data_IF_492471685211
#
_entry.id   IF_492471685211
#
_cell.length_a   1.000
_cell.length_b   1.000
_cell.length_c   1.000
_cell.angle_alpha   90.00
_cell.angle_beta   90.00
_cell.angle_gamma   90.00
#
_symmetry.space_group_name_H-M   'P 1'
#
loop_
_entity.id
_entity.type
_entity.pdbx_description
1 polymer ?
#
# COMPACT_ATOMS: atom_id res chain seq x y z
N UNK A 1 2.54 -3.44 13.21
CA UNK A 1 3.11 -2.83 12.75
C UNK A 1 2.28 -2.47 10.91
N UNK A 2 2.53 -1.72 10.40
CA UNK A 2 2.37 -1.69 8.68
C UNK A 2 3.39 -0.99 8.05
N UNK A 3 4.02 -1.41 6.92
CA UNK A 3 5.22 -0.08 5.77
C UNK A 3 4.12 -0.71 4.53
N UNK A 4 3.52 0.16 4.14
CA UNK A 4 2.77 -0.10 2.72
C UNK A 4 3.58 0.42 1.24
N UNK A 5 5.02 0.50 1.42
CA UNK A 5 6.11 0.19 0.27
C UNK A 5 6.71 0.11 0.36
N UNK A 6 7.07 -1.24 0.41
CA UNK A 6 8.08 -2.34 0.12
C UNK A 6 8.61 -2.63 -1.23
N UNK A 7 9.42 -1.28 -1.76
CA UNK A 7 9.49 -1.97 -3.34
C UNK A 7 9.72 -3.04 -4.24
N UNK A 8 8.96 -2.94 -5.21
CA UNK A 8 9.37 -4.49 -5.99
C UNK A 8 10.56 -4.01 -7.15
N UNK A 9 11.22 -5.61 -6.89
CA UNK A 9 13.18 -4.90 -7.46
C UNK A 9 13.04 -4.78 -8.83
N UNK A 10 12.05 -4.96 -9.57
CA UNK A 10 12.07 -4.84 -11.02
C UNK A 10 10.91 -3.56 -11.40
N UNK A 11 11.31 -2.30 -11.63
CA UNK A 11 10.95 -1.51 -12.35
C UNK A 11 10.70 -1.35 -14.04
N UNK A 12 9.21 -1.63 -14.42
CA UNK A 12 8.90 -1.62 -15.77
C UNK A 12 8.10 -2.54 -16.14
N UNK A 13 7.76 -2.82 -17.07
CA UNK A 13 7.05 -4.42 -17.20
C UNK A 13 7.83 -5.00 -18.10
N UNK A 14 9.11 -4.60 -18.24
CA UNK A 14 10.32 -6.28 -18.84
C UNK A 14 10.40 -7.49 -18.28
N UNK A 15 11.56 -7.57 -17.84
CA UNK A 15 11.98 -9.15 -17.44
C UNK A 15 11.30 -9.33 -15.77
N UNK A 16 11.70 -10.54 -15.16
CA UNK A 16 11.23 -10.60 -13.91
C UNK A 16 12.34 -10.50 -13.31
N UNK A 17 12.53 -9.81 -11.46
CA UNK A 17 13.69 -9.67 -10.66
C UNK A 17 14.72 -11.02 -11.19
N UNK A 18 15.70 -10.67 -11.07
CA UNK A 18 16.79 -11.48 -10.67
C UNK A 18 17.03 -12.16 -9.58
N UNK A 19 17.72 -13.77 -9.19
CA UNK A 19 18.08 -14.27 -8.24
C UNK A 19 18.48 -13.26 -7.32
N UNK A 20 19.73 -12.62 -7.25
CA UNK A 20 19.96 -11.46 -6.47
C UNK A 20 19.14 -10.44 -5.86
N UNK A 21 18.05 -9.81 -7.01
CA UNK A 21 17.20 -9.10 -6.52
C UNK A 21 16.04 -9.49 -5.92
N UNK A 22 15.98 -11.03 -5.82
CA UNK A 22 14.79 -10.97 -4.90
C UNK A 22 15.24 -12.06 -3.81
N UNK A 23 16.52 -12.31 -3.55
CA UNK A 23 17.02 -12.28 -2.21
C UNK A 23 17.64 -11.13 -1.51
N UNK A 24 17.63 -10.31 -1.82
CA UNK A 24 17.88 -9.19 -1.18
C UNK A 24 16.54 -8.61 -0.99
N UNK A 25 15.59 -8.29 -1.68
CA UNK A 25 13.91 -8.50 -1.58
C UNK A 25 13.54 -9.48 -0.19
N UNK A 26 13.90 -10.48 -0.01
CA UNK A 26 13.63 -11.37 1.26
C UNK A 26 14.30 -10.99 2.58
N UNK A 27 15.74 -10.24 2.48
CA UNK A 27 16.35 -9.70 3.16
C UNK A 27 15.36 -8.49 3.81
N UNK A 28 15.31 -7.25 2.73
CA UNK A 28 14.30 -6.27 3.48
C UNK A 28 13.11 -6.83 4.08
N UNK A 29 12.45 -8.19 3.58
CA UNK A 29 11.39 -8.40 4.54
C UNK A 29 11.43 -8.60 6.12
N UNK A 30 12.66 -9.98 5.98
CA UNK A 30 13.65 -10.30 7.20
C UNK A 30 13.69 -9.23 8.39
N UNK A 31 14.27 -7.87 7.39
CA UNK A 31 14.75 -6.70 8.42
C UNK A 31 12.82 -6.18 8.84
N UNK A 32 12.65 -6.35 7.88
CA UNK A 32 10.92 -5.17 8.30
C UNK A 32 10.60 -6.25 9.61
N UNK A 33 10.44 -7.18 9.23
CA UNK A 33 10.02 -8.65 10.27
C UNK A 33 10.15 -8.64 11.90
N UNK A 34 11.70 -8.55 11.98
CA UNK A 34 12.51 -8.12 13.29
C UNK A 34 12.21 -7.38 13.77
N UNK A 35 12.07 -5.97 12.78
CA UNK A 35 11.69 -4.47 13.42
C UNK A 35 10.59 -4.64 13.90
N UNK A 36 9.40 -5.60 13.97
CA UNK A 36 7.77 -5.95 14.34
C UNK A 36 6.98 -5.37 13.43
N UNK A 37 7.36 -4.97 11.84
CA UNK A 37 6.32 -4.90 10.69
C UNK A 37 5.67 -6.47 10.59
N UNK A 38 4.18 -6.21 10.46
CA UNK A 38 3.03 -7.77 10.02
C UNK A 38 2.68 -7.44 9.06
N UNK A 39 2.57 -6.37 8.80
CA UNK A 39 1.42 -5.88 7.37
C UNK A 39 2.49 -5.00 6.48
N UNK A 40 2.69 -5.87 5.10
CA UNK A 40 3.70 -5.57 4.08
C UNK A 40 2.83 -5.15 3.18
N UNK A 41 2.84 -3.81 2.18
CA UNK A 41 2.34 -4.11 0.80
C UNK A 41 3.70 -4.03 0.05
N UNK A 42 3.84 -4.73 -0.75
CA UNK A 42 4.81 -5.04 -2.01
C UNK A 42 4.50 -3.81 -3.24
N UNK A 43 4.95 -3.04 -3.24
CA UNK A 43 5.04 -1.61 -4.09
C UNK A 43 5.57 -2.01 -5.47
N UNK A 44 4.61 -1.45 -6.40
CA UNK A 44 4.96 -1.63 -8.03
C UNK A 44 4.87 -0.49 -8.46
N UNK A 45 5.77 0.53 -8.68
CA UNK A 45 6.47 1.81 -9.40
C UNK A 45 5.98 1.41 -10.68
N UNK A 46 5.23 2.66 -11.21
CA UNK A 46 4.89 3.02 -12.74
C UNK A 46 5.24 4.22 -13.11
N UNK A 47 6.16 4.19 -13.80
CA UNK A 47 6.43 5.74 -14.56
C UNK A 47 5.31 6.15 -15.60
N UNK A 48 5.33 7.32 -15.70
CA UNK A 48 4.15 8.15 -16.57
C UNK A 48 4.35 7.43 -18.20
N UNK A 49 5.43 6.92 -18.59
CA UNK A 49 5.60 6.80 -19.83
C UNK A 49 5.30 5.14 -20.30
N UNK A 50 5.04 4.43 -19.16
CA UNK A 50 4.88 3.26 -18.89
C UNK A 50 3.69 2.81 -19.56
N UNK A 51 3.24 2.01 -20.60
CA UNK A 51 1.95 1.74 -20.80
C UNK A 51 1.49 0.37 -19.94
N UNK A 52 0.46 0.39 -19.33
CA UNK A 52 -0.44 -0.54 -18.67
C UNK A 52 -0.94 -1.36 -19.33
N UNK A 53 -0.68 -2.54 -19.19
CA UNK A 53 -0.83 -3.61 -19.53
C UNK A 53 -2.83 -4.31 -19.34
N UNK A 54 -3.29 -3.48 -19.84
CA UNK A 54 -5.24 -3.45 -19.50
C UNK A 54 -5.55 -4.82 -20.05
N UNK A 55 -5.08 -4.77 -21.67
CA UNK A 55 -5.44 -5.98 -22.47
C UNK A 55 -5.05 -7.76 -22.21
N UNK A 56 -4.07 -7.53 -21.05
CA UNK A 56 -3.62 -8.77 -20.36
C UNK A 56 -4.10 -8.91 -18.87
N UNK A 57 -4.71 -8.88 -18.52
CA UNK A 57 -5.29 -9.24 -17.19
C UNK A 57 -4.06 -10.01 -16.02
N UNK A 58 -3.68 -10.90 -16.37
CA UNK A 58 -2.80 -11.86 -15.77
C UNK A 58 -1.06 -11.21 -15.33
N UNK A 59 -1.03 -10.07 -16.21
CA UNK A 59 0.44 -9.11 -16.59
C UNK A 59 0.16 -7.63 -16.20
N UNK A 60 -0.78 -7.40 -15.67
CA UNK A 60 -1.38 -6.52 -15.12
C UNK A 60 -0.53 -6.31 -13.51
N UNK A 61 -0.72 -7.36 -12.42
CA UNK A 61 -0.16 -7.09 -12.00
C UNK A 61 1.51 -8.24 -11.92
N UNK A 62 2.76 -7.67 -12.40
CA UNK A 62 3.78 -8.58 -11.90
C UNK A 62 3.98 -9.14 -10.86
N UNK A 63 3.89 -9.05 -9.39
CA UNK A 63 4.23 -9.45 -8.36
C UNK A 63 3.65 -10.69 -8.09
N UNK A 64 4.17 -11.87 -7.92
CA UNK A 64 3.70 -13.18 -7.48
C UNK A 64 2.99 -13.72 -6.00
N UNK A 65 2.27 -12.95 -5.91
CA UNK A 65 2.01 -12.49 -4.25
C UNK A 65 1.69 -13.76 -3.76
N UNK A 66 1.10 -14.83 -4.49
CA UNK A 66 0.88 -16.42 -3.65
C UNK A 66 1.96 -16.83 -3.47
N UNK A 67 3.17 -16.55 -4.63
CA UNK A 67 4.58 -17.77 -4.40
C UNK A 67 5.39 -17.05 -3.39
N UNK A 68 5.38 -15.39 -3.07
CA UNK A 68 5.49 -14.78 -2.46
C UNK A 68 5.21 -15.37 -0.58
N UNK A 69 4.03 -15.24 -0.46
CA UNK A 69 3.29 -16.17 0.70
C UNK A 69 3.67 -17.46 1.12
N UNK A 70 3.58 -18.19 0.38
CA UNK A 70 4.42 -19.40 0.46
C UNK A 70 6.04 -19.52 1.12
N UNK A 71 6.80 -18.58 0.18
CA UNK A 71 8.37 -18.47 0.60
C UNK A 71 8.38 -17.93 2.01
N UNK A 72 7.23 -16.79 2.47
CA UNK A 72 7.80 -15.95 3.86
C UNK A 72 6.65 -16.83 4.61
N UNK A 73 6.20 -18.32 4.45
CA UNK A 73 5.10 -18.56 5.42
C UNK A 73 6.09 -19.02 6.48
N UNK A 74 7.15 -18.98 7.32
CA UNK A 74 8.10 -18.83 8.40
C UNK A 74 7.67 -17.40 9.36
N UNK A 75 7.24 -16.91 8.61
CA UNK A 75 6.90 -15.59 9.59
C UNK A 75 5.92 -15.45 10.14
N UNK A 76 5.48 -15.96 11.35
CA UNK A 76 4.53 -15.82 11.90
C UNK A 76 3.42 -15.11 11.78
N UNK A 77 2.43 -14.65 11.47
CA UNK A 77 1.60 -13.25 11.46
C UNK A 77 2.07 -12.33 10.45
N UNK A 78 3.00 -12.78 9.49
CA UNK A 78 3.21 -11.86 8.50
C UNK A 78 1.86 -11.68 7.18
N UNK A 79 1.40 -10.50 6.66
CA UNK A 79 0.50 -10.49 5.81
C UNK A 79 1.12 -9.58 4.39
N UNK A 80 0.66 -10.00 3.62
CA UNK A 80 1.56 -9.53 2.31
C UNK A 80 0.33 -8.86 1.70
N UNK A 81 0.14 -7.69 0.93
CA UNK A 81 -0.15 -6.85 -0.24
C UNK A 81 0.08 -6.40 -1.07
N UNK A 82 -0.37 -6.14 -2.19
CA UNK A 82 0.05 -5.64 -3.62
C UNK A 82 -0.26 -3.96 -3.92
N UNK A 83 0.38 -3.51 -3.96
CA UNK A 83 0.60 -1.82 -4.08
C UNK A 83 0.76 -1.17 -5.26
N UNK A 84 0.19 -0.51 -5.99
CA UNK A 84 0.98 -0.17 -7.09
C UNK A 84 0.87 1.53 -7.03
N UNK A 85 1.97 2.06 -7.65
CA UNK A 85 2.24 3.73 -7.38
C UNK A 85 2.46 4.33 -9.05
N UNK A 86 1.71 5.10 -9.03
CA UNK A 86 1.65 5.38 -10.75
C UNK A 86 2.41 6.93 -10.68
N UNK A 87 3.34 7.37 -10.89
CA UNK A 87 4.14 8.18 -11.15
C UNK A 87 3.01 9.34 -12.56
N UNK A 88 2.73 10.45 -11.86
CA UNK A 88 1.56 11.23 -12.78
C UNK A 88 2.22 12.66 -13.14
N UNK A 89 2.41 13.19 -14.01
CA UNK A 89 2.99 14.19 -14.64
C UNK A 89 1.76 15.45 -15.32
N UNK A 90 1.23 14.65 -15.97
CA UNK A 90 0.56 15.22 -17.04
C UNK A 90 -1.05 14.38 -16.31
N UNK A 91 -2.05 15.38 -15.96
CA UNK A 91 -3.60 15.01 -15.88
C UNK A 91 -4.58 14.26 -16.79
N UNK A 92 -4.11 13.97 -18.04
CA UNK A 92 -4.67 13.23 -19.15
C UNK A 92 -4.44 11.80 -18.81
N UNK A 93 -3.40 11.41 -17.94
CA UNK A 93 -2.77 10.25 -17.83
C UNK A 93 -3.86 9.26 -16.40
N UNK A 94 -4.34 10.23 -15.97
CA UNK A 94 -4.96 9.83 -14.71
C UNK A 94 -6.55 8.87 -15.15
N UNK A 95 -7.33 9.03 -16.42
CA UNK A 95 -8.03 8.12 -16.85
C UNK A 95 -7.35 6.69 -16.79
N UNK A 96 -6.41 6.71 -17.31
CA UNK A 96 -6.05 4.41 -16.47
C UNK A 96 -6.21 4.15 -15.23
N UNK A 97 -6.07 5.36 -14.09
CA UNK A 97 -6.88 4.70 -12.75
C UNK A 97 -8.02 4.07 -12.93
N UNK A 98 -9.13 4.73 -13.32
CA UNK A 98 -10.91 4.15 -13.14
C UNK A 98 -10.65 2.74 -13.71
N UNK A 99 -9.75 2.47 -15.12
CA UNK A 99 -9.83 1.24 -15.30
C UNK A 99 -8.68 0.09 -14.89
N UNK A 100 -7.65 0.78 -13.97
CA UNK A 100 -7.04 0.26 -12.63
C UNK A 100 -8.14 -0.38 -11.53
N UNK A 101 -8.67 0.30 -11.27
CA UNK A 101 -9.55 0.47 -9.85
C UNK A 101 -10.35 -0.71 -10.82
N UNK A 102 -11.13 -0.56 -11.70
CA UNK A 102 -12.30 -1.99 -12.39
C UNK A 102 -11.13 -3.24 -12.26
N UNK A 103 -10.15 -3.28 -12.61
CA UNK A 103 -9.64 -4.67 -12.59
C UNK A 103 -9.30 -5.00 -11.27
N UNK A 104 -9.13 -4.62 -10.27
CA UNK A 104 -8.92 -5.69 -8.93
C UNK A 104 -7.84 -5.47 -8.75
N UNK A 105 -6.65 -5.43 -9.86
CA UNK A 105 -5.36 -6.31 -9.92
C UNK A 105 -4.61 -6.15 -8.65
N UNK A 106 -4.66 -4.72 -7.97
CA UNK A 106 -3.86 -4.52 -6.94
C UNK A 106 -4.67 -4.00 -5.52
N UNK A 107 -4.31 -4.55 -4.33
CA UNK A 107 -5.24 -4.42 -3.21
C UNK A 107 -4.75 -2.80 -2.74
N UNK A 108 -3.60 -1.95 -3.20
CA UNK A 108 -3.60 -0.45 -2.92
C UNK A 108 -3.22 0.26 -4.25
N UNK A 109 -3.84 1.32 -4.28
CA UNK A 109 -3.66 2.06 -5.45
C UNK A 109 -2.88 3.59 -4.83
N UNK A 110 -1.76 3.84 -5.53
CA UNK A 110 -1.24 5.23 -5.02
C UNK A 110 -0.54 6.12 -6.25
N UNK A 111 -0.48 6.96 -6.04
CA UNK A 111 -0.84 8.20 -7.11
C UNK A 111 0.73 8.79 -6.37
N UNK A 112 2.02 9.10 -7.40
CA UNK A 112 2.95 10.48 -7.00
C UNK A 112 2.79 11.36 -7.86
N UNK A 113 1.90 12.38 -7.68
CA UNK A 113 2.36 13.31 -8.70
C UNK A 113 3.04 14.33 -9.03
N UNK A 114 4.02 14.69 -9.39
CA UNK A 114 4.91 15.75 -10.06
C UNK A 114 4.63 16.80 -10.31
N UNK A 115 3.43 17.21 -10.52
CA UNK A 115 2.86 18.74 -11.04
C UNK A 115 2.15 19.13 -10.33
N UNK A 116 1.69 20.70 -9.73
CA UNK A 116 0.50 21.37 -9.14
C UNK A 116 -0.68 20.59 -9.75
N UNK A 117 -1.10 20.66 -10.93
CA UNK A 117 -1.86 20.17 -11.60
C UNK A 117 -2.06 18.93 -11.52
N UNK A 118 -1.32 18.33 -11.40
CA UNK A 118 -1.35 16.65 -11.64
C UNK A 118 -1.90 16.19 -10.05
N UNK A 119 -1.00 17.26 -8.99
CA UNK A 119 -1.76 17.38 -7.66
C UNK A 119 -3.34 17.33 -7.22
N UNK A 120 -3.46 18.68 -7.77
CA UNK A 120 -5.14 18.83 -7.67
C UNK A 120 -5.97 17.78 -8.29
N UNK A 121 -5.78 17.77 -9.62
CA UNK A 121 -6.30 16.44 -9.96
C UNK A 121 -6.62 15.39 -8.95
N UNK A 122 -5.99 15.07 -8.66
CA UNK A 122 -5.53 13.60 -7.80
C UNK A 122 -6.36 13.84 -6.86
N UNK A 123 -6.29 14.87 -5.59
CA UNK A 123 -7.49 15.12 -5.07
C UNK A 123 -8.80 15.09 -4.89
N UNK A 124 -8.94 15.61 -6.37
CA UNK A 124 -10.38 16.04 -6.78
C UNK A 124 -11.12 15.47 -7.67
N UNK A 125 -10.55 14.01 -8.52
CA UNK A 125 -11.34 13.39 -9.33
C UNK A 125 -11.02 11.89 -9.17
N UNK A 126 -9.91 11.57 -8.55
CA UNK A 126 -9.36 10.56 -8.80
C UNK A 126 -9.77 9.42 -7.02
N UNK A 127 -10.70 8.39 -7.25
CA UNK A 127 -10.46 7.36 -6.52
C UNK A 127 -9.44 6.45 -6.13
N UNK A 128 -8.35 7.00 -5.15
CA UNK A 128 -7.02 6.09 -4.55
C UNK A 128 -7.51 6.05 -3.27
N UNK A 129 -6.18 5.29 -2.96
CA UNK A 129 -5.94 5.31 -1.20
C UNK A 129 -5.33 6.29 -0.43
N UNK A 130 -3.57 6.60 -1.38
CA UNK A 130 -2.75 6.97 -1.08
C UNK A 130 -2.27 7.95 -1.71
N UNK A 131 -2.25 9.27 -1.13
CA UNK A 131 -0.94 10.25 -2.41
C UNK A 131 0.91 9.83 -1.92
N UNK A 132 1.27 9.40 -2.77
CA UNK A 132 3.25 9.73 -2.49
C UNK A 132 3.57 10.81 -3.34
N UNK A 133 4.26 11.39 -2.18
CA UNK A 133 4.93 12.88 -2.49
C UNK A 133 6.58 12.42 -2.39
N UNK A 134 7.07 12.61 -3.88
CA UNK A 134 8.92 12.26 -3.64
C UNK A 134 9.63 13.06 -2.69
N UNK A 135 9.49 13.17 -1.59
CA UNK A 135 9.88 13.45 -0.23
C UNK A 135 11.66 13.94 -0.30
N UNK A 136 12.54 13.11 -1.17
CA UNK A 136 13.82 13.23 -0.59
C UNK A 136 14.08 14.54 -2.36
N UNK A 137 13.05 14.37 -3.31
CA UNK A 137 13.25 15.83 -4.01
C UNK A 137 12.60 17.38 -3.45
N UNK A 138 13.07 18.41 -5.05
CA UNK A 138 12.67 19.08 -4.80
C UNK A 138 11.30 19.24 -5.25
N UNK A 139 10.18 19.57 -4.43
CA UNK A 139 8.99 19.73 -5.13
C UNK A 139 8.84 20.93 -5.92
N UNK A 140 8.28 21.00 -7.23
CA UNK A 140 8.03 22.18 -8.48
C UNK A 140 6.78 22.82 -7.88
N UNK A 141 6.45 22.86 -6.99
CA UNK A 141 4.95 23.28 -6.12
C UNK A 141 4.63 23.07 -4.56
N UNK A 142 4.24 24.09 -3.98
CA UNK A 142 3.85 24.38 -2.75
C UNK A 142 2.53 23.11 -2.11
N UNK A 143 3.09 22.63 -1.12
CA UNK A 143 1.84 21.90 -0.60
C UNK A 143 0.67 22.77 -0.42
N UNK A 144 -0.48 23.07 -0.30
CA UNK A 144 -1.89 23.85 -0.44
C UNK A 144 -2.43 23.33 0.43
N UNK A 145 -3.18 23.79 1.89
CA UNK A 145 -4.27 23.39 2.73
C UNK A 145 -5.25 22.90 2.14
N UNK A 146 -5.64 23.61 1.26
CA UNK A 146 -6.72 23.23 0.58
C UNK A 146 -7.14 21.89 -0.10
N UNK A 147 -6.01 21.84 -0.62
CA UNK A 147 -5.55 20.69 -1.89
C UNK A 147 -5.52 19.43 -0.81
N UNK A 148 -5.00 19.60 0.20
CA UNK A 148 -4.76 18.35 1.39
C UNK A 148 -5.65 17.69 2.03
N UNK A 149 -6.23 19.11 2.50
CA UNK A 149 -7.93 19.02 3.24
C UNK A 149 -8.91 18.29 2.83
N UNK A 150 -8.95 18.46 1.43
CA UNK A 150 -10.34 18.05 0.28
C UNK A 150 -9.68 16.45 0.13
N UNK A 151 -8.47 16.11 -0.16
CA UNK A 151 -7.80 14.71 -0.07
C UNK A 151 -8.13 13.73 0.69
N UNK A 152 -7.63 14.25 2.44
CA UNK A 152 -8.00 13.94 3.67
C UNK A 152 -9.68 13.91 3.95
N UNK A 153 -10.83 14.68 3.12
CA UNK A 153 -11.90 14.76 3.60
C UNK A 153 -12.74 13.36 2.49
N UNK A 154 -12.25 13.53 1.63
CA UNK A 154 -12.38 11.69 0.76
C UNK A 154 -11.66 10.40 1.74
N UNK A 155 -10.92 10.74 2.81
CA UNK A 155 -10.79 9.26 3.13
C UNK A 155 -9.19 8.59 2.58
N UNK A 156 -8.54 9.83 1.50
CA UNK A 156 -6.80 9.50 0.98
C UNK A 156 -6.21 9.80 2.07
N UNK A 157 -5.05 9.07 2.19
CA UNK A 157 -3.67 9.17 2.90
C UNK A 157 -2.46 10.12 2.35
N UNK A 158 -1.61 10.73 2.83
CA UNK A 158 -0.69 10.99 2.19
C UNK A 158 0.34 10.40 3.10
N UNK A 159 1.80 9.94 2.11
CA UNK A 159 2.42 9.16 2.04
C UNK A 159 3.90 9.93 2.48
N UNK A 160 4.84 10.07 3.64
CA UNK A 160 5.89 10.17 3.89
C UNK A 160 7.04 9.22 3.86
N UNK A 161 8.14 8.81 3.22
CA UNK A 161 8.38 7.50 2.28
C UNK A 161 9.74 8.07 2.87
N UNK A 162 10.29 7.53 3.96
CA UNK A 162 11.45 8.11 4.80
C UNK A 162 12.73 7.98 4.23
N UNK A 163 12.36 6.81 3.09
CA UNK A 163 13.51 7.06 2.36
C UNK A 163 15.24 7.48 1.25
N UNK A 164 13.88 8.77 1.35
CA UNK A 164 14.72 10.09 0.97
C UNK A 164 15.66 10.87 1.82
N UNK A 165 15.82 10.28 3.44
CA UNK A 165 16.12 10.82 4.44
C UNK A 165 17.70 10.32 4.86
N UNK A 166 17.42 8.33 4.26
CA UNK A 166 18.17 7.35 4.46
C UNK A 166 19.49 7.36 3.44
N UNK A 167 18.77 6.78 2.53
CA UNK A 167 19.67 6.49 1.27
C UNK A 167 19.60 7.66 0.45
N UNK A 168 19.14 9.37 0.08
CA UNK A 168 19.39 10.04 -0.71
C UNK A 168 18.12 9.87 -1.83
N UNK A 169 18.19 10.86 -2.89
CA UNK A 169 17.86 10.72 -3.71
C UNK A 169 18.18 9.32 -4.90
N UNK A 170 19.11 8.59 -4.87
CA UNK A 170 19.31 7.54 -5.60
C UNK A 170 19.41 6.20 -4.01
N UNK A 171 19.10 5.30 -4.93
CA UNK A 171 19.59 3.90 -5.23
C UNK A 171 20.77 3.67 -5.38
N UNK A 172 22.00 3.76 -4.56
CA UNK A 172 23.35 3.81 -4.41
C UNK A 172 23.51 3.82 -5.86
N UNK A 173 23.98 5.38 -6.50
CA UNK A 173 25.25 6.22 -7.21
C UNK A 173 26.62 5.64 -5.91
N UNK A 174 27.78 4.87 -6.69
CA UNK A 174 28.63 4.92 -6.10
C UNK A 174 29.56 6.17 -6.87
N UNK A 175 29.80 6.94 -6.49
CA UNK A 175 30.43 8.08 -6.57
C UNK A 175 30.67 8.81 -5.14
N UNK A 176 32.04 9.44 -5.42
CA UNK A 176 31.98 10.52 -3.76
C UNK A 176 31.99 11.78 -3.99
N UNK A 177 30.82 11.62 -5.22
CA UNK A 177 29.77 12.84 -5.11
C UNK A 177 28.67 12.70 -3.94
N UNK A 178 29.12 11.47 -2.85
CA UNK A 178 27.83 11.89 -1.91
C UNK A 178 27.74 12.26 -0.75
N UNK A 179 27.88 13.00 -0.75
CA UNK A 179 27.74 14.40 0.65
C UNK A 179 26.78 15.09 -0.02
N UNK A 180 27.25 16.17 -1.09
CA UNK A 180 26.24 17.27 -2.05
C UNK A 180 24.92 16.54 -1.95
N UNK A 181 24.72 15.65 -2.35
CA UNK A 181 23.37 15.08 -2.89
C UNK A 181 22.33 14.79 -2.17
N UNK A 182 23.26 14.34 -1.27
CA UNK A 182 22.56 13.19 -0.35
C UNK A 182 21.90 14.57 1.12
N UNK A 183 22.86 15.23 1.33
CA UNK A 183 23.00 16.32 1.84
C UNK A 183 21.48 17.03 1.23
N UNK A 184 21.72 17.34 -0.18
CA UNK A 184 20.42 18.29 -0.94
C UNK A 184 18.80 17.03 -0.67
N UNK A 185 18.69 16.09 -0.43
CA UNK A 185 17.98 14.98 -0.79
C UNK A 185 17.53 15.05 1.16
N UNK A 186 18.24 15.41 1.96
CA UNK A 186 17.71 15.42 3.20
C UNK A 186 17.07 17.08 3.37
N UNK A 187 17.53 17.70 3.20
CA UNK A 187 17.14 19.11 2.76
C UNK A 187 16.11 19.62 2.14
N UNK A 188 15.83 18.84 0.94
CA UNK A 188 14.11 18.55 0.49
C UNK A 188 13.23 17.65 1.29
N UNK A 189 13.65 16.80 1.78
CA UNK A 189 13.13 16.04 2.74
C UNK A 189 12.30 16.88 3.89
N UNK A 190 13.13 17.36 4.61
CA UNK A 190 12.70 17.85 6.38
C UNK A 190 11.82 19.19 5.37
N UNK A 191 12.29 20.02 4.32
CA UNK A 191 11.47 20.84 3.90
C UNK A 191 9.76 20.71 3.38
N UNK A 192 9.81 19.73 2.24
CA UNK A 192 8.50 19.08 2.26
C UNK A 192 7.85 18.03 3.17
N UNK A 193 8.66 17.69 4.11
CA UNK A 193 8.05 17.06 5.68
C UNK A 193 7.29 18.27 6.55
N UNK A 194 7.72 19.28 6.53
CA UNK A 194 7.39 20.28 6.90
C UNK A 194 6.46 21.08 6.41
N UNK A 195 6.30 21.10 5.30
CA UNK A 195 4.87 21.84 3.98
C UNK A 195 3.63 21.14 4.42
N UNK A 196 3.85 19.50 4.62
CA UNK A 196 3.24 18.45 4.51
C UNK A 196 2.19 18.32 5.97
N UNK A 197 2.94 18.59 6.70
CA UNK A 197 2.79 18.38 8.06
C UNK A 197 1.85 19.82 8.35
N UNK A 198 1.92 20.83 8.04
CA UNK A 198 1.19 21.77 8.01
C UNK A 198 0.35 21.93 7.23
N UNK A 199 0.08 21.41 5.75
CA UNK A 199 -0.46 21.32 4.58
C UNK A 199 -1.87 20.46 5.50
N UNK A 200 -1.60 19.27 6.32
CA UNK A 200 -1.93 18.30 6.68
C UNK A 200 -3.19 18.79 7.90
N UNK A 201 -2.35 19.64 8.53
CA UNK A 201 -2.72 20.17 10.05
C UNK A 201 -2.00 18.98 10.81
N UNK A 202 -1.45 17.87 10.50
CA UNK A 202 -1.10 16.68 11.73
C UNK A 202 -1.44 15.59 11.06
N UNK A 203 -2.74 15.67 9.96
CA UNK A 203 -3.48 14.57 10.03
C UNK A 203 -3.54 13.35 8.76
N UNK A 204 -3.61 12.13 9.28
CA UNK A 204 -3.60 11.65 7.99
C UNK A 204 -2.69 11.44 7.08
N UNK A 205 -1.53 11.10 7.81
CA UNK A 205 -0.45 10.87 7.50
C UNK A 205 0.34 9.54 7.39
N UNK A 206 0.88 8.62 6.67
CA UNK A 206 1.41 7.47 6.59
C UNK A 206 2.99 7.72 6.26
N UNK A 207 3.64 6.40 7.45
CA UNK A 207 5.02 6.65 7.17
C UNK A 207 5.20 5.14 6.37
N UNK A 208 6.34 5.24 5.47
CA UNK A 208 6.71 4.00 4.95
C UNK A 208 8.45 4.04 4.98
N UNK A 209 8.80 2.79 4.12
CA UNK A 209 10.21 2.63 4.39
C UNK A 209 10.95 2.88 3.14
N UNK A 210 10.49 2.50 1.56
CA UNK A 210 10.45 2.67 0.71
C UNK A 210 12.27 1.95 0.71
N UNK A 211 12.47 0.79 1.24
CA UNK A 211 13.41 0.47 1.63
C UNK A 211 13.67 -0.58 0.26
N UNK A 212 14.87 -0.34 -0.39
CA UNK A 212 15.74 -0.88 -1.65
C UNK A 212 16.50 -1.92 -0.69
N UNK A 213 17.51 -1.88 0.47
CA UNK A 213 18.26 -2.59 1.14
C UNK A 213 17.83 -2.76 2.21
N UNK A 214 18.12 -4.23 2.98
CA UNK A 214 17.73 -4.03 4.22
C UNK A 214 17.93 -3.03 5.54
N UNK A 215 19.47 -2.49 5.38
CA UNK A 215 19.98 -1.80 5.85
C UNK A 215 18.97 -0.21 5.62
N UNK A 216 18.22 0.01 5.29
CA UNK A 216 17.59 1.27 5.23
C UNK A 216 16.26 1.27 6.20
N UNK A 217 16.05 -0.20 6.50
CA UNK A 217 14.51 -0.34 7.30
C UNK A 217 15.09 0.60 8.19
N UNK A 218 14.29 1.12 9.12
CA UNK A 218 13.88 1.66 10.36
C UNK A 218 13.01 1.49 11.62
N UNK A 219 13.04 0.91 12.90
CA UNK A 219 12.54 1.12 13.79
C UNK A 219 11.21 2.16 13.76
N UNK A 220 10.14 1.88 14.23
CA UNK A 220 8.95 3.08 14.38
C UNK A 220 9.36 4.40 15.11
N UNK A 221 10.20 3.79 16.30
CA UNK A 221 10.84 4.81 17.60
C UNK A 221 11.37 5.86 16.76
N UNK A 222 12.03 5.42 15.90
CA UNK A 222 13.22 5.93 15.85
C UNK A 222 12.95 7.06 14.23
N UNK A 223 11.65 7.17 13.80
CA UNK A 223 10.85 7.63 13.02
C UNK A 223 9.52 8.69 13.66
N UNK A 224 9.21 7.98 14.51
CA UNK A 224 9.00 8.92 15.48
C UNK A 224 9.31 9.87 16.18
N UNK A 225 10.52 9.55 16.64
CA UNK A 225 11.32 10.95 17.02
C UNK A 225 11.58 12.15 16.19
N UNK A 226 12.00 11.52 15.11
CA UNK A 226 12.55 12.29 14.24
C UNK A 226 10.63 13.12 13.59
N UNK A 227 9.98 12.74 13.54
CA UNK A 227 8.84 13.27 12.85
C UNK A 227 8.69 14.42 13.87
N UNK A 228 8.86 13.96 15.25
CA UNK A 228 7.92 14.57 16.79
C UNK A 228 9.42 16.15 16.66
N UNK A 229 11.02 15.80 16.45
CA UNK A 229 11.23 17.07 15.88
C UNK A 229 11.18 18.29 15.15
N UNK A 230 9.89 17.75 13.99
CA UNK A 230 10.22 17.94 12.91
C UNK A 230 8.65 18.57 12.86
N UNK A 231 7.99 18.44 14.26
CA UNK A 231 7.07 19.50 15.16
C UNK A 231 5.66 18.04 14.34
N UNK A 232 5.63 17.41 14.30
CA UNK A 232 4.25 16.52 13.91
C UNK A 232 3.82 15.84 15.66
N UNK A 233 2.70 16.18 16.37
CA UNK A 233 1.74 15.87 17.14
C UNK A 233 2.22 14.34 17.45
N UNK A 234 3.04 13.55 18.66
CA UNK A 234 2.94 12.48 18.96
C UNK A 234 1.93 11.39 18.71
N UNK A 235 0.59 12.39 19.13
CA UNK A 235 -0.75 10.97 18.92
C UNK A 235 -0.68 10.71 17.47
N UNK A 236 -0.49 11.53 15.98
CA UNK A 236 -1.03 11.52 15.11
C UNK A 236 0.66 10.91 14.47
N UNK A 237 1.74 10.84 15.26
CA UNK A 237 2.74 9.95 14.89
C UNK A 237 2.60 8.68 14.99
N UNK A 238 2.20 7.93 15.70
CA UNK A 238 1.77 7.24 16.37
C UNK A 238 0.50 6.14 15.68
N UNK A 239 -0.12 6.76 14.96
CA UNK A 239 -0.92 6.57 14.11
C UNK A 239 -1.19 6.45 12.39
N UNK A 240 0.61 7.05 12.30
CA UNK A 240 1.02 6.78 10.96
C UNK A 240 1.49 5.72 10.82
N UNK A 241 1.87 4.60 11.65
CA UNK A 241 2.15 2.79 11.75
C UNK A 241 1.04 2.31 11.75
N UNK A 242 0.07 2.79 12.30
CA UNK A 242 -0.95 1.81 12.92
C UNK A 242 -2.77 2.16 11.69
N UNK A 243 -3.48 3.17 12.28
CA UNK A 243 -4.01 3.54 12.44
C UNK A 243 -4.72 3.76 10.53
N UNK A 244 -3.54 4.46 10.10
CA UNK A 244 -3.74 4.99 8.98
C UNK A 244 -3.00 4.43 8.04
N UNK A 245 -2.60 3.91 7.86
CA UNK A 245 -2.46 2.68 7.15
C UNK A 245 -3.66 1.62 6.71
N UNK A 246 -3.66 1.27 8.31
CA UNK A 246 -5.38 0.11 8.47
C UNK A 246 -6.38 0.70 7.54
N UNK A 247 -6.27 1.80 7.74
CA UNK A 247 -7.81 2.73 7.20
C UNK A 247 -7.29 2.51 5.94
N UNK A 248 -6.01 2.62 4.94
CA UNK A 248 -6.41 3.02 3.63
C UNK A 248 -6.04 1.64 2.75
N UNK A 249 -5.43 0.50 3.62
CA UNK A 249 -6.01 -1.20 3.24
C UNK A 249 -7.40 -1.37 3.81
N UNK A 250 -8.32 -1.04 4.47
CA UNK A 250 -9.58 -1.12 4.48
C UNK A 250 -10.20 -0.32 3.50
N UNK A 251 -9.68 0.48 3.04
CA UNK A 251 -10.32 1.26 1.85
C UNK A 251 -10.43 1.08 0.72
N UNK A 252 -9.01 0.42 0.30
CA UNK A 252 -8.80 -0.12 -1.11
C UNK A 252 -9.41 -1.84 -0.87
N UNK A 253 -9.23 -2.47 0.25
CA UNK A 253 -9.96 -3.78 -0.11
C UNK A 253 -11.86 -3.70 0.00
N UNK A 254 -12.12 -2.96 0.64
CA UNK A 254 -13.76 -1.74 0.53
C UNK A 254 -13.53 -2.00 -1.46
N UNK A 255 -13.13 -1.36 -1.80
CA UNK A 255 -13.07 -0.57 -3.40
C UNK A 255 -13.23 -1.93 -4.28
N UNK A 256 -12.97 -3.31 -3.66
CA UNK A 256 -12.13 -4.79 -4.41
C UNK A 256 -13.83 -5.30 -4.05
N UNK A 257 -14.02 -5.89 -3.14
CA UNK A 257 -14.61 -6.71 -2.22
C UNK A 257 -16.27 -6.14 -2.01
N UNK A 258 -16.40 -4.70 -2.35
CA UNK A 258 -17.83 -4.34 -2.22
C UNK A 258 -18.48 -3.75 -2.88
N UNK A 259 -20.03 -4.02 -3.04
CA UNK A 259 -20.47 -2.98 -3.75
C UNK A 259 -20.74 -1.49 -2.59
N UNK A 260 -19.99 -0.89 -4.19
CA UNK A 260 -19.82 0.77 -3.26
C UNK A 260 -19.93 1.14 -1.95
N UNK A 261 -19.23 -0.17 -1.35
CA UNK A 261 -18.86 -0.07 0.58
C UNK A 261 -20.24 -0.20 1.27
N UNK A 262 -21.12 -0.49 0.62
CA UNK A 262 -22.76 -0.65 1.54
C UNK A 262 -22.57 -2.24 1.44
N UNK A 263 -22.58 -3.50 0.87
CA UNK A 263 -22.37 -4.63 0.52
C UNK A 263 -21.14 -5.31 1.01
N UNK A 264 -20.36 -6.49 1.60
CA UNK A 264 -19.21 -6.80 1.33
C UNK A 264 -19.75 -8.07 1.73
N UNK A 265 -19.00 -9.00 1.04
CA UNK A 265 -19.23 -10.39 0.68
C UNK A 265 -18.29 -11.10 2.17
N UNK A 266 -18.48 -11.25 3.17
CA UNK A 266 -17.79 -11.67 4.50
C UNK A 266 -18.19 -13.15 4.57
N UNK A 267 -16.84 -14.16 4.27
CA UNK A 267 -16.96 -15.19 4.95
C UNK A 267 -17.26 -15.66 6.28
N UNK A 268 -18.46 -16.04 6.60
CA UNK A 268 -18.47 -16.32 8.14
C UNK A 268 -17.80 -16.63 8.98
N UNK A 269 -17.37 -16.14 10.21
CA UNK A 269 -17.32 -17.35 11.67
C UNK A 269 -16.13 -16.12 12.06
N UNK A 270 -15.74 -15.57 12.67
CA UNK A 270 -15.05 -14.81 13.11
C UNK A 270 -14.92 -14.42 14.29
N UNK A 271 -15.30 -13.90 15.81
CA UNK A 271 -15.54 -13.75 16.81
C UNK A 271 -13.61 -12.49 17.01
N UNK A 272 -14.36 -11.15 16.32
CA UNK A 272 -12.98 -10.84 16.26
C UNK A 272 -13.32 -8.98 15.73
N UNK A 273 -12.72 -8.19 15.79
CA UNK A 273 -12.85 -6.82 15.16
C UNK A 273 -12.92 -6.73 13.74
N UNK A 274 -14.03 -5.81 13.46
CA UNK A 274 -14.49 -6.21 12.06
C UNK A 274 -13.53 -5.89 10.79
N UNK A 275 -12.03 -5.03 11.10
CA UNK A 275 -11.17 -4.72 10.53
C UNK A 275 -10.20 -5.49 10.66
N UNK A 276 -9.93 -6.60 11.06
CA UNK A 276 -8.86 -7.41 10.94
C UNK A 276 -9.67 -8.59 10.56
N UNK A 277 -10.77 -8.51 10.46
CA UNK A 277 -11.56 -9.93 9.37
C UNK A 277 -11.49 -9.57 7.60
N UNK A 278 -11.57 -7.78 7.89
CA UNK A 278 -11.56 -7.52 6.34
C UNK A 278 -9.79 -7.97 5.65
N UNK A 279 -9.04 -7.39 6.88
CA UNK A 279 -7.75 -8.17 6.22
C UNK A 279 -7.28 -9.15 6.27
N UNK A 280 -7.52 -9.97 6.96
CA UNK A 280 -6.89 -11.58 7.61
C UNK A 280 -7.53 -12.14 6.18
N UNK A 281 -8.85 -12.04 5.69
CA UNK A 281 -9.48 -12.82 4.41
C UNK A 281 -8.54 -13.40 3.42
N UNK A 282 -7.13 -13.36 3.37
CA UNK A 282 -6.12 -13.40 2.26
C UNK A 282 -5.93 -15.22 2.33
N UNK A 283 -6.62 -16.24 3.13
CA UNK A 283 -6.54 -17.07 3.51
C UNK A 283 -7.60 -18.26 2.44
N UNK A 284 -7.28 -18.55 1.03
CA UNK A 284 -7.96 -19.82 0.43
C UNK A 284 -8.77 -20.59 1.45
N UNK A 285 -9.57 -20.95 1.79
CA UNK A 285 -10.15 -22.24 2.06
C UNK A 285 -10.20 -23.53 0.99
N UNK A 286 -9.52 -24.21 1.45
CA UNK A 286 -9.69 -25.68 0.60
C UNK A 286 -10.60 -25.79 0.54
N UNK A 287 -11.80 -25.87 -0.55
CA UNK A 287 -13.14 -26.81 -1.20
C UNK A 287 -13.05 -28.06 -0.37
N UNK A 288 -13.08 -28.37 0.85
CA UNK A 288 -13.56 -29.52 1.81
C UNK A 288 -14.79 -30.07 0.99
N UNK A 289 -15.26 -30.85 -0.54
CA UNK A 289 -16.46 -31.17 -0.80
C UNK A 289 -17.19 -32.17 0.77
N UNK A 290 -17.98 -31.42 1.55
CA UNK A 290 -18.36 -32.07 2.12
C UNK A 290 -19.31 -32.91 1.80
N UNK A 291 -19.26 -34.20 0.82
CA UNK A 291 -20.00 -35.32 0.42
C UNK A 291 -21.40 -35.60 1.75
N UNK A 292 -22.30 -34.97 1.11
CA UNK A 292 -23.68 -35.23 2.29
C UNK A 292 -23.98 -36.90 2.12
N UNK A 293 -23.85 -37.35 3.47
CA UNK A 293 -24.48 -38.73 3.72
C UNK A 293 -25.71 -38.03 3.37
N UNK A 294 -26.39 -38.86 2.93
CA UNK A 294 -27.71 -39.55 2.92
C UNK A 294 -28.15 -40.27 4.43
N UNK A 295 -28.71 -39.56 5.18
CA UNK A 295 -29.32 -40.63 6.37
C UNK A 295 -30.31 -40.85 6.13
N UNK A 296 -30.90 -42.02 5.59
CA UNK A 296 -31.92 -42.81 5.49
C UNK A 296 -32.42 -42.86 7.18
N UNK A 297 -33.46 -41.94 7.51
CA UNK A 297 -34.46 -42.51 7.99
C UNK A 297 -35.87 -41.95 8.82
N UNK A 298 -36.86 -42.23 8.83
CA UNK A 298 -38.02 -41.90 9.73
C UNK A 298 -39.10 -40.72 8.96
N UNK A 299 -39.97 -40.60 8.90
CA UNK A 299 -41.22 -41.02 9.45
C UNK A 299 -42.74 -41.58 8.28
N UNK A 300 -43.32 -42.02 9.66
CA UNK A 300 -44.51 -42.55 9.17
C UNK A 300 -45.74 -42.44 9.21
N UNK A 301 -46.93 -42.28 8.45
CA UNK A 301 -48.58 -42.91 8.40
C UNK A 301 -48.80 -41.39 8.62
N UNK A 302 -49.94 -41.05 7.49
CA UNK A 302 -51.31 -40.48 7.57
C UNK A 302 -51.87 -41.40 6.04
N UNK A 303 -52.84 -42.54 6.55
CA UNK A 303 -54.48 -42.88 5.62
C UNK A 303 -54.68 -42.05 4.79
N UNK A 304 -55.49 -42.63 4.07
CA UNK A 304 -57.28 -42.49 3.21
C UNK A 304 -57.35 -44.01 2.35
N UNK A 305 -58.52 -44.19 2.83
CA UNK A 305 -58.98 -45.62 1.74
C UNK A 305 -60.32 -45.02 0.88
N UNK A 306 -60.17 -46.30 0.25
CA UNK A 306 -61.15 -45.77 -1.04
C UNK A 306 -60.78 -46.08 -2.44
N UNK A 307 -60.98 -46.59 -3.31
CA UNK A 307 -62.06 -47.63 -3.59
C UNK A 307 -61.18 -49.03 -4.06
#
# INVERSE_FOLDING_TARGET
MYDLNVPWPSSSYGPPPSATQMTNFYNVIAMLYSLGYKYLAVNYVVQENTKLPFNTPDKLNPIPIETLRKNLKKYEGLRLFTRITLVISDPAKCQSISKLNASSAFDLIAVQPSTEKALQLTTTNLDIDIVSLPMGTRLPFFIKHKTVGQALEKGMKFEICYSGLISGPASYETSMVLGTTGHLSRKNFISNVLQLIRASRNKGLIFSSGASEPMHARNYSDILALMETLGLKVSNGKEGFVKNPELSLMAGRLRIKSNKQTVMVGNQGGEGRAAAAIIDEITPKKLESTKRAKSDDDTASAKRRKQ
#
